data_IF_329767089840
#
_entry.id   IF_329767089840
#
_cell.length_a   1.000
_cell.length_b   1.000
_cell.length_c   1.000
_cell.angle_alpha   90.00
_cell.angle_beta   90.00
_cell.angle_gamma   90.00
#
_symmetry.space_group_name_H-M   'P 1'
#
loop_
_entity.id
_entity.type
_entity.pdbx_description
1 polymer ?
#
# COMPACT_ATOMS: atom_id res chain seq x y z
N UNK A 1 8.53 8.76 -0.09
CA UNK A 1 9.52 7.59 0.31
C UNK A 1 10.88 7.42 -0.21
N UNK A 2 11.69 8.36 0.53
CA UNK A 2 12.86 8.82 0.13
C UNK A 2 14.03 7.91 0.31
N UNK A 3 15.34 7.89 0.05
CA UNK A 3 16.69 7.22 -0.03
C UNK A 3 17.06 6.89 1.38
N UNK A 4 16.66 8.07 2.71
CA UNK A 4 16.91 8.03 4.02
C UNK A 4 15.83 6.35 4.55
N UNK A 5 15.20 6.67 3.96
CA UNK A 5 14.42 5.29 4.81
C UNK A 5 14.79 4.12 4.28
N UNK A 6 15.27 3.63 3.05
CA UNK A 6 15.99 2.26 2.52
C UNK A 6 17.35 2.35 3.31
N UNK A 7 17.96 3.16 3.71
CA UNK A 7 19.23 3.22 4.56
C UNK A 7 18.85 2.49 5.84
N UNK A 8 18.07 3.36 6.87
CA UNK A 8 17.16 2.90 7.82
C UNK A 8 16.63 1.42 7.90
N UNK A 9 15.78 1.03 6.75
CA UNK A 9 15.52 -0.03 6.81
C UNK A 9 16.67 -1.31 6.73
N UNK A 10 18.06 -0.70 5.98
CA UNK A 10 18.97 -1.65 6.30
C UNK A 10 19.62 -1.92 7.00
N UNK A 11 19.76 -1.08 7.62
CA UNK A 11 19.97 -0.86 9.48
C UNK A 11 19.52 -1.56 10.20
N UNK A 12 18.31 -1.68 10.34
CA UNK A 12 17.77 -2.16 11.68
C UNK A 12 17.44 -3.71 10.96
N UNK A 13 17.28 -4.11 9.55
CA UNK A 13 17.22 -5.79 9.02
C UNK A 13 18.09 -6.44 9.79
N UNK A 14 19.77 -5.32 9.60
CA UNK A 14 20.71 -6.21 9.48
C UNK A 14 21.01 -6.40 11.03
N UNK A 15 20.55 -5.25 12.09
CA UNK A 15 20.73 -5.35 13.24
C UNK A 15 19.80 -6.91 13.66
N UNK A 16 18.50 -6.95 13.32
CA UNK A 16 17.57 -7.93 13.88
C UNK A 16 18.38 -9.20 13.38
N UNK A 17 19.05 -9.32 11.98
CA UNK A 17 19.53 -10.62 11.57
C UNK A 17 20.35 -11.17 12.82
N UNK A 18 21.13 -10.28 13.09
CA UNK A 18 22.56 -10.29 14.34
C UNK A 18 21.87 -10.47 15.54
N UNK A 19 20.35 -9.76 16.28
CA UNK A 19 20.00 -10.75 17.35
C UNK A 19 19.56 -11.85 16.92
N UNK A 20 18.92 -12.21 15.68
CA UNK A 20 17.90 -13.78 15.54
C UNK A 20 19.40 -14.95 15.84
N UNK A 21 20.17 -14.35 15.04
CA UNK A 21 21.42 -15.55 14.55
C UNK A 21 22.22 -15.99 16.18
N UNK A 22 22.07 -14.99 16.91
CA UNK A 22 23.06 -15.16 18.23
C UNK A 22 22.19 -15.83 19.44
N UNK A 23 20.90 -15.28 19.35
CA UNK A 23 19.92 -16.19 20.01
C UNK A 23 19.50 -17.95 19.78
N UNK A 24 20.09 -18.70 20.40
CA UNK A 24 19.64 -19.93 19.85
C UNK A 24 18.83 -20.60 19.56
N UNK A 25 17.41 -20.30 20.03
CA UNK A 25 16.38 -20.44 20.33
C UNK A 25 15.46 -19.88 18.44
N UNK A 26 15.86 -18.76 18.62
CA UNK A 26 15.96 -18.06 16.98
C UNK A 26 16.88 -17.75 16.18
N UNK A 27 17.77 -18.70 16.27
CA UNK A 27 18.96 -19.09 14.85
C UNK A 27 18.30 -19.60 13.80
N UNK A 28 17.67 -20.65 14.04
CA UNK A 28 16.96 -20.93 12.93
C UNK A 28 15.65 -20.00 11.82
N UNK A 29 15.37 -18.91 12.61
CA UNK A 29 14.70 -18.22 12.14
C UNK A 29 15.07 -17.03 11.30
N UNK A 30 16.42 -16.63 12.12
CA UNK A 30 17.57 -15.90 11.51
C UNK A 30 17.99 -16.19 9.84
N UNK A 31 18.91 -17.69 9.72
CA UNK A 31 18.93 -18.14 9.10
C UNK A 31 18.10 -18.80 7.65
N UNK A 32 16.88 -18.70 8.26
CA UNK A 32 15.90 -18.68 7.25
C UNK A 32 15.50 -16.96 6.71
N UNK A 33 15.05 -16.53 7.39
CA UNK A 33 15.05 -14.86 6.65
C UNK A 33 16.35 -14.27 5.94
N UNK A 34 17.58 -14.58 6.62
CA UNK A 34 18.68 -14.12 5.89
C UNK A 34 18.65 -14.43 4.34
N UNK A 35 18.81 -16.61 4.00
CA UNK A 35 18.55 -17.06 2.90
C UNK A 35 17.81 -17.05 2.46
N UNK A 36 16.30 -16.98 2.35
CA UNK A 36 15.13 -16.68 1.66
C UNK A 36 14.50 -14.94 1.47
N UNK A 37 14.87 -13.88 2.31
CA UNK A 37 13.95 -13.07 2.31
C UNK A 37 14.70 -11.99 2.30
N UNK A 38 15.99 -11.95 2.73
CA UNK A 38 16.99 -10.54 2.88
C UNK A 38 17.76 -10.23 1.69
N UNK A 39 17.86 -11.75 0.96
CA UNK A 39 18.25 -11.47 -0.51
C UNK A 39 17.87 -10.39 -1.85
N UNK A 40 16.19 -10.67 -1.49
CA UNK A 40 14.94 -9.77 -2.22
C UNK A 40 14.82 -9.07 -1.52
N UNK A 41 15.18 -8.01 -0.24
CA UNK A 41 14.49 -7.10 0.20
C UNK A 41 13.47 -6.30 -0.43
N UNK A 42 14.44 -5.84 -2.01
CA UNK A 42 13.88 -4.78 -2.74
C UNK A 42 12.33 -5.21 -3.49
N UNK A 43 12.03 -6.30 -3.12
CA UNK A 43 10.97 -6.69 -4.12
C UNK A 43 9.89 -7.04 -2.69
N UNK A 44 9.88 -7.04 -1.89
CA UNK A 44 8.82 -6.94 -0.68
C UNK A 44 8.76 -5.92 0.37
N UNK A 45 10.08 -5.49 0.48
CA UNK A 45 10.02 -4.28 1.98
C UNK A 45 9.62 -3.19 1.32
N UNK A 46 8.84 -2.12 2.33
CA UNK A 46 8.08 -1.05 1.51
C UNK A 46 8.78 0.17 0.86
N UNK A 47 9.54 0.19 1.87
CA UNK A 47 10.56 1.36 1.33
C UNK A 47 11.61 1.24 -0.04
N UNK A 48 11.62 0.04 -1.15
CA UNK A 48 11.86 -0.33 -1.82
C UNK A 48 10.70 -0.14 -3.53
N UNK A 49 9.62 0.36 -2.64
CA UNK A 49 8.21 -0.01 -3.40
C UNK A 49 8.11 1.95 -4.33
N UNK A 50 8.90 2.25 -4.61
CA UNK A 50 8.94 3.67 -4.83
C UNK A 50 7.84 3.72 -6.41
N UNK A 51 7.35 5.00 -6.29
CA UNK A 51 6.23 5.51 -7.08
C UNK A 51 5.00 4.80 -7.08
N UNK A 52 4.63 3.47 -6.08
CA UNK A 52 3.63 2.91 -6.35
C UNK A 52 2.39 3.67 -5.09
N UNK A 53 2.89 4.65 -4.37
CA UNK A 53 2.01 5.48 -3.26
C UNK A 53 1.06 5.20 -2.48
N UNK A 54 1.26 3.49 -2.05
CA UNK A 54 0.24 2.47 -1.78
C UNK A 54 0.57 1.73 -1.36
N UNK A 55 -0.03 1.04 0.18
CA UNK A 55 0.40 0.24 0.70
C UNK A 55 -0.57 -0.83 0.50
N UNK A 56 -0.41 -1.95 -0.98
CA UNK A 56 -1.09 -3.23 -0.98
C UNK A 56 -1.87 -3.72 -0.13
N UNK A 57 -1.13 -4.04 1.03
CA UNK A 57 -1.21 -4.83 2.20
C UNK A 57 -2.51 -4.34 2.89
N UNK A 58 -2.78 -3.12 3.07
CA UNK A 58 -4.29 -2.96 3.52
C UNK A 58 -5.12 -3.12 2.33
N UNK A 59 -5.06 -3.36 1.34
CA UNK A 59 -6.18 -3.54 0.37
C UNK A 59 -6.19 -4.77 0.41
N UNK A 60 -5.71 -5.58 0.32
CA UNK A 60 -5.52 -6.95 0.16
C UNK A 60 -5.96 -7.56 2.20
N UNK A 61 -6.00 -6.84 3.00
CA UNK A 61 -6.27 -7.31 3.95
C UNK A 61 -7.90 -7.47 4.42
N UNK A 62 -8.38 -5.72 3.63
CA UNK A 62 -9.30 -5.60 3.46
C UNK A 62 -10.58 -6.54 2.68
N UNK A 63 -9.68 -6.59 1.43
CA UNK A 63 -10.29 -7.57 0.60
C UNK A 63 -10.39 -9.14 0.96
N UNK A 64 -9.26 -9.97 2.21
CA UNK A 64 -9.36 -11.01 2.52
C UNK A 64 -10.49 -11.18 3.80
N UNK A 65 -10.40 -10.20 4.62
CA UNK A 65 -11.44 -9.81 5.81
C UNK A 65 -12.64 -9.83 5.10
N UNK A 66 -13.18 -9.33 4.29
CA UNK A 66 -14.32 -9.37 3.22
C UNK A 66 -14.96 -10.59 2.87
N UNK A 67 -14.01 -11.39 1.82
CA UNK A 67 -13.93 -12.82 1.92
C UNK A 67 -14.51 -13.69 3.09
N UNK A 68 -13.57 -13.62 4.17
CA UNK A 68 -13.87 -14.28 5.41
C UNK A 68 -14.80 -13.86 6.05
N UNK A 69 -15.23 -12.90 6.12
CA UNK A 69 -16.63 -12.76 7.25
C UNK A 69 -17.72 -12.56 6.32
N UNK A 70 -18.20 -11.75 5.12
CA UNK A 70 -19.11 -11.23 4.87
C UNK A 70 -19.46 -12.72 3.81
N UNK A 71 -18.49 -13.34 3.19
CA UNK A 71 -19.07 -14.69 2.31
C UNK A 71 -18.94 -15.97 2.64
N UNK A 72 -17.90 -16.31 3.74
CA UNK A 72 -17.23 -17.66 3.97
C UNK A 72 -18.08 -17.33 5.80
N UNK A 73 -18.47 -16.24 6.45
CA UNK A 73 -19.24 -16.21 7.80
C UNK A 73 -18.15 -16.72 8.89
N UNK A 74 -16.96 -16.60 8.37
CA UNK A 74 -15.39 -17.07 9.03
C UNK A 74 -15.19 -18.17 9.45
N UNK A 75 -15.62 -19.20 8.70
CA UNK A 75 -15.61 -20.34 8.39
C UNK A 75 -14.49 -20.53 7.31
N UNK A 76 -13.55 -22.07 7.65
CA UNK A 76 -12.42 -22.30 6.78
C UNK A 76 -12.89 -22.95 5.97
N UNK A 77 -12.60 -22.38 4.30
CA UNK A 77 -12.89 -23.57 3.14
C UNK A 77 -11.68 -24.64 3.08
N UNK A 78 -12.33 -25.84 3.00
CA UNK A 78 -11.85 -26.55 2.84
C UNK A 78 -11.74 -27.65 1.39
N UNK A 79 -12.84 -27.02 0.45
CA UNK A 79 -13.10 -27.41 -1.16
C UNK A 79 -12.91 -26.25 -1.36
N UNK A 80 -11.96 -26.60 -2.66
CA UNK A 80 -11.97 -25.65 -3.75
C UNK A 80 -12.78 -25.04 -4.70
N UNK A 81 -13.61 -26.01 -5.29
CA UNK A 81 -15.18 -25.55 -5.72
C UNK A 81 -15.67 -24.69 -4.74
N UNK A 82 -16.15 -24.50 -3.52
CA UNK A 82 -16.82 -23.58 -2.87
C UNK A 82 -16.01 -22.06 -2.84
N UNK A 83 -14.50 -22.29 -2.87
CA UNK A 83 -13.14 -21.21 -3.03
C UNK A 83 -14.09 -20.58 -4.09
N UNK A 84 -13.89 -21.43 -5.18
CA UNK A 84 -14.14 -20.54 -6.45
C UNK A 84 -15.53 -20.29 -6.64
N UNK A 85 -16.49 -20.43 -6.12
CA UNK A 85 -18.11 -19.90 -6.69
C UNK A 85 -18.30 -18.71 -5.37
N UNK A 86 -17.74 -18.89 -4.44
CA UNK A 86 -17.37 -17.23 -3.71
C UNK A 86 -16.99 -16.43 -4.16
N UNK A 87 -15.59 -16.74 -4.94
CA UNK A 87 -15.03 -15.81 -5.70
C UNK A 87 -15.45 -14.88 -6.68
N UNK A 88 -16.52 -16.05 -7.74
CA UNK A 88 -17.44 -15.69 -8.80
C UNK A 88 -18.48 -14.36 -8.28
N UNK A 89 -18.83 -14.97 -6.88
CA UNK A 89 -20.04 -13.97 -6.27
C UNK A 89 -19.44 -12.64 -5.54
N UNK A 90 -18.03 -12.91 -5.50
CA UNK A 90 -17.68 -11.34 -4.77
C UNK A 90 -16.80 -10.54 -6.10
N UNK A 91 -16.45 -11.54 -7.50
CA UNK A 91 -15.88 -10.16 -8.49
C UNK A 91 -17.52 -9.64 -9.16
N UNK A 92 -18.61 -10.92 -9.08
CA UNK A 92 -19.80 -9.86 -9.56
C UNK A 92 -20.35 -8.97 -8.77
N UNK A 93 -20.06 -9.05 -7.47
CA UNK A 93 -21.16 -7.89 -6.45
C UNK A 93 -19.90 -6.60 -6.86
N UNK A 94 -18.72 -6.52 -6.70
CA UNK A 94 -17.48 -5.66 -6.73
C UNK A 94 -17.85 -4.76 -7.92
N UNK A 95 -18.52 -5.70 -9.35
CA UNK A 95 -18.65 -5.11 -10.96
C UNK A 95 -20.33 -4.60 -10.67
N UNK A 96 -21.08 -4.88 -9.80
CA UNK A 96 -21.83 -4.33 -10.02
C UNK A 96 -22.08 -3.01 -8.99
N UNK A 97 -21.54 -3.16 -7.72
CA UNK A 97 -21.04 -2.13 -7.02
C UNK A 97 -20.27 -0.94 -7.58
N UNK A 98 -19.60 -1.09 -8.32
CA UNK A 98 -19.02 -0.06 -9.58
C UNK A 98 -19.91 0.24 -10.32
N UNK A 99 -20.49 -0.53 -11.29
CA UNK A 99 -21.75 0.17 -12.28
C UNK A 99 -22.79 1.15 -11.23
N UNK A 100 -23.69 0.97 -10.02
CA UNK A 100 -23.79 1.51 -9.34
C UNK A 100 -23.37 3.24 -8.92
N UNK A 101 -22.15 2.95 -8.59
CA UNK A 101 -21.51 4.13 -8.20
C UNK A 101 -21.44 5.20 -9.95
N UNK A 102 -20.80 4.65 -10.99
CA UNK A 102 -20.92 5.14 -12.15
C UNK A 102 -22.67 5.44 -12.65
N UNK A 103 -23.29 4.55 -12.52
CA UNK A 103 -24.90 5.06 -12.97
C UNK A 103 -25.36 6.14 -11.51
N UNK A 104 -25.00 6.27 -10.49
CA UNK A 104 -25.23 7.27 -9.57
C UNK A 104 -24.37 8.64 -9.54
N UNK A 105 -23.32 8.85 -11.00
CA UNK A 105 -22.38 9.86 -11.16
C UNK A 105 -21.74 10.32 -9.50
N UNK A 106 -21.88 9.16 -8.42
CA UNK A 106 -20.88 9.33 -7.47
C UNK A 106 -19.47 10.24 -7.65
N UNK A 107 -19.60 11.11 -6.96
CA UNK A 107 -18.04 12.04 -7.63
C UNK A 107 -16.81 11.06 -6.76
N UNK A 108 -15.74 10.87 -7.71
CA UNK A 108 -14.49 10.10 -6.95
C UNK A 108 -14.05 10.83 -6.75
N UNK A 109 -12.79 10.93 -5.48
CA UNK A 109 -11.89 11.19 -4.12
C UNK A 109 -10.98 11.99 -5.49
N UNK A 110 -10.63 11.35 -6.42
CA UNK A 110 -10.03 12.52 -7.14
C UNK A 110 -10.71 13.27 -7.93
N UNK A 111 -11.58 13.31 -8.38
CA UNK A 111 -12.73 14.27 -9.11
C UNK A 111 -12.96 15.87 -8.09
N UNK A 112 -13.16 15.04 -6.67
CA UNK A 112 -13.18 15.93 -5.80
C UNK A 112 -12.20 16.81 -5.33
N UNK A 113 -10.72 16.25 -5.37
CA UNK A 113 -9.51 16.61 -4.98
C UNK A 113 -8.91 17.27 -6.19
N UNK A 114 -9.18 17.51 -7.68
CA UNK A 114 -9.39 18.20 -8.68
C UNK A 114 -9.80 19.25 -8.71
N UNK A 115 -10.99 19.17 -7.87
CA UNK A 115 -12.36 20.71 -7.81
C UNK A 115 -11.55 21.26 -6.77
N UNK A 116 -11.12 20.67 -5.53
CA UNK A 116 -10.61 21.43 -4.48
C UNK A 116 -9.25 22.04 -5.08
N UNK A 117 -8.72 21.37 -5.74
CA UNK A 117 -7.16 22.41 -6.15
C UNK A 117 -7.74 23.45 -7.40
N UNK A 118 -8.48 23.06 -8.06
CA UNK A 118 -8.89 24.10 -9.06
C UNK A 118 -9.72 25.49 -7.96
N UNK A 119 -10.34 25.16 -7.09
CA UNK A 119 -11.05 26.27 -6.39
C UNK A 119 -10.20 27.37 -5.98
N UNK A 120 -9.16 26.44 -5.19
CA UNK A 120 -8.16 27.24 -4.69
C UNK A 120 -7.13 27.90 -5.47
N UNK A 121 -6.86 27.82 -6.77
CA UNK A 121 -5.95 27.87 -8.01
C UNK A 121 -6.62 29.14 -8.36
N UNK A 122 -7.99 29.43 -8.86
CA UNK A 122 -9.02 30.59 -8.84
C UNK A 122 -8.78 31.69 -7.92
N UNK A 123 -7.96 31.66 -6.91
CA UNK A 123 -7.58 32.12 -5.66
C UNK A 123 -6.56 32.60 -5.80
N UNK A 124 -5.77 32.19 -6.43
CA UNK A 124 -4.46 32.77 -6.21
C UNK A 124 -4.40 33.83 -7.22
N UNK A 125 -4.58 35.64 -6.84
CA UNK A 125 -3.82 36.80 -7.58
C UNK A 125 -2.73 36.54 -7.84
N UNK A 126 -2.50 37.65 -9.07
CA UNK A 126 -1.37 37.89 -9.85
C UNK A 126 -0.20 38.58 -8.63
N UNK A 127 -0.68 38.84 -7.85
CA UNK A 127 0.52 39.82 -6.88
C UNK A 127 1.20 38.59 -5.97
N UNK A 128 0.81 36.81 -5.37
CA UNK A 128 1.04 36.00 -5.10
C UNK A 128 2.27 35.30 -5.49
N UNK A 129 2.24 35.24 -7.28
CA UNK A 129 3.13 35.10 -7.97
C UNK A 129 4.19 35.53 -8.24
N UNK A 130 4.12 37.35 -8.02
CA UNK A 130 4.85 38.24 -8.21
C UNK A 130 6.14 38.28 -6.89
N UNK A 131 6.18 37.35 -5.66
CA UNK A 131 6.88 37.40 -4.71
C UNK A 131 7.27 36.20 -4.37
N UNK A 132 7.90 35.33 -5.70
CA UNK A 132 8.19 34.58 -5.06
C UNK A 132 9.96 34.84 -5.50
N UNK A 133 11.37 34.96 -4.18
CA UNK A 133 12.26 35.30 -4.30
C UNK A 133 12.99 34.43 -5.19
N UNK A 134 13.94 34.41 -5.78
CA UNK A 134 14.82 33.57 -6.81
C UNK A 134 15.69 32.46 -5.65
N UNK A 135 15.20 31.61 -5.68
CA UNK A 135 15.90 30.41 -5.12
C UNK A 135 17.39 30.61 -5.13
N UNK A 136 18.22 31.81 -4.20
CA UNK A 136 19.79 31.53 -4.31
C UNK A 136 20.38 29.91 -4.16
N UNK A 137 20.40 29.09 -4.81
CA UNK A 137 21.00 28.12 -4.79
C UNK A 137 22.71 28.31 -4.53
N UNK A 138 23.65 28.37 -3.16
CA UNK A 138 24.28 28.54 -2.97
C UNK A 138 25.49 27.51 -3.52
N UNK A 139 26.36 28.08 -4.12
CA UNK A 139 27.45 27.35 -4.13
C UNK A 139 28.78 26.39 -3.17
#
# INVERSE_FOLDING_TARGET
MGEQEEENFQRSAKLLLEELVEDPDTRELGDYLEKYYMKRANVWALCYRKHLGINTNMYLEALHKKIKYSYLNGKKVRRLDLAINVLMKITRDIVFERIIKLAGNVETRKMKNIRISHVASEKIEHSDISSLKPVVVGK
#
